data_IF_188911375435
#
_entry.id   IF_188911375435
#
_cell.length_a   1.000
_cell.length_b   1.000
_cell.length_c   1.000
_cell.angle_alpha   90.00
_cell.angle_beta   90.00
_cell.angle_gamma   90.00
#
_symmetry.space_group_name_H-M   'P 1'
#
loop_
_entity.id
_entity.type
_entity.pdbx_description
1 polymer ?
#
# COMPACT_ATOMS: atom_id res chain seq x y z
N UNK A 1 16.65 44.95 -1.10
CA UNK A 1 15.51 44.44 -1.90
C UNK A 1 14.30 43.55 -1.38
N UNK A 2 14.91 42.07 -1.17
CA UNK A 2 14.61 40.73 -0.67
C UNK A 2 14.19 40.93 1.17
N UNK A 3 14.52 41.58 1.89
CA UNK A 3 13.68 41.81 3.33
C UNK A 3 13.11 42.88 3.25
N UNK A 4 12.69 43.66 2.51
CA UNK A 4 11.39 44.61 2.85
C UNK A 4 10.22 43.93 2.03
N UNK A 5 9.97 42.99 1.22
CA UNK A 5 9.17 42.11 0.61
C UNK A 5 8.42 41.13 1.99
N UNK A 6 9.31 40.91 2.54
CA UNK A 6 9.10 39.44 4.09
C UNK A 6 7.81 40.42 4.71
N UNK A 7 8.12 41.48 4.59
CA UNK A 7 7.29 42.83 6.25
C UNK A 7 5.97 42.69 5.27
N UNK A 8 5.65 42.71 4.76
CA UNK A 8 4.30 42.62 3.55
C UNK A 8 3.66 41.86 3.05
N UNK A 9 3.78 40.44 3.51
CA UNK A 9 3.43 39.27 2.85
C UNK A 9 3.08 38.63 4.02
N UNK A 10 1.43 38.30 4.33
CA UNK A 10 1.10 37.21 5.47
C UNK A 10 0.42 36.62 4.88
N UNK A 11 0.67 35.11 5.25
CA UNK A 11 -0.22 33.77 4.65
C UNK A 11 -0.66 33.20 5.94
N UNK A 12 -2.12 32.63 5.75
CA UNK A 12 -3.21 31.95 6.88
C UNK A 12 -3.03 30.86 6.02
N UNK A 13 -3.54 29.94 6.60
CA UNK A 13 -3.80 28.99 6.48
C UNK A 13 -4.88 28.31 7.44
N UNK A 14 -5.96 27.88 7.59
CA UNK A 14 -7.55 27.52 8.17
C UNK A 14 -7.23 26.19 8.04
N UNK A 15 -6.89 25.03 9.07
CA UNK A 15 -7.10 23.71 9.04
C UNK A 15 -8.53 23.25 9.19
N UNK A 16 -9.59 23.93 9.32
CA UNK A 16 -10.93 22.93 9.40
C UNK A 16 -11.77 23.20 8.01
N UNK A 17 -11.12 24.67 6.95
CA UNK A 17 -11.46 24.57 5.88
C UNK A 17 -10.92 24.49 4.60
N UNK A 18 -9.36 24.11 4.82
CA UNK A 18 -8.56 23.68 3.86
C UNK A 18 -7.99 25.40 3.24
N UNK A 19 -8.49 26.24 3.60
CA UNK A 19 -8.37 27.63 2.76
C UNK A 19 -6.65 27.97 3.11
N UNK A 20 -5.90 28.47 2.29
CA UNK A 20 -4.68 29.14 2.24
C UNK A 20 -5.00 30.52 1.75
N UNK A 21 -5.10 31.54 2.85
CA UNK A 21 -4.92 33.20 2.95
C UNK A 21 -3.73 33.46 2.41
N UNK A 22 -3.29 34.52 1.30
CA UNK A 22 -2.52 34.86 0.71
C UNK A 22 -2.68 36.63 0.69
N UNK A 23 -2.32 37.53 2.02
CA UNK A 23 -2.55 39.00 1.40
C UNK A 23 -1.02 39.91 1.55
N UNK A 24 -0.88 40.69 0.39
CA UNK A 24 0.31 41.73 0.09
C UNK A 24 -0.23 42.60 0.17
N UNK A 25 0.45 43.71 1.49
CA UNK A 25 0.65 45.02 1.46
C UNK A 25 1.62 45.58 0.31
N UNK A 26 1.33 46.99 0.28
CA UNK A 26 2.45 47.80 -1.03
C UNK A 26 1.64 48.78 -1.36
N UNK A 27 2.27 49.94 -1.11
CA UNK A 27 2.52 51.58 -1.06
C UNK A 27 1.32 51.95 -2.46
N UNK A 28 0.98 51.22 -3.50
CA UNK A 28 0.37 51.38 -4.57
C UNK A 28 -0.68 50.23 -4.60
N UNK A 29 -1.66 50.46 -4.92
CA UNK A 29 -2.91 49.65 -5.07
C UNK A 29 -2.50 48.49 -6.35
N UNK A 30 -2.32 49.05 -8.12
CA UNK A 30 -1.95 48.35 -8.45
C UNK A 30 -0.65 47.51 -8.37
N UNK A 31 0.48 48.13 -7.82
CA UNK A 31 1.32 47.34 -6.97
C UNK A 31 0.97 46.23 -6.76
N UNK A 32 0.13 46.46 -5.72
CA UNK A 32 0.13 45.58 -4.70
C UNK A 32 -0.80 44.49 -5.09
N UNK A 33 -1.52 44.66 -6.09
CA UNK A 33 -2.61 43.55 -6.79
C UNK A 33 -1.53 43.00 -7.76
N UNK A 34 -0.43 43.18 -8.87
CA UNK A 34 0.56 42.69 -9.48
C UNK A 34 1.31 42.19 -8.54
N UNK A 35 1.51 42.30 -7.49
CA UNK A 35 2.36 41.06 -6.81
C UNK A 35 1.82 40.58 -6.38
N UNK A 36 0.47 40.24 -5.54
CA UNK A 36 -0.37 39.08 -5.43
C UNK A 36 -1.02 38.38 -6.42
N UNK A 37 -1.02 38.87 -7.45
CA UNK A 37 -1.50 38.00 -8.67
C UNK A 37 0.00 36.63 -9.03
N UNK A 38 0.92 37.32 -8.68
CA UNK A 38 2.04 37.08 -9.21
C UNK A 38 2.65 35.69 -8.47
N UNK A 39 2.12 36.32 -6.94
CA UNK A 39 2.66 35.33 -6.09
C UNK A 39 1.48 34.42 -6.27
N UNK A 40 0.32 34.25 -6.08
CA UNK A 40 -0.51 33.06 -6.41
C UNK A 40 -0.51 32.47 -7.58
N UNK A 41 -0.07 32.89 -8.81
CA UNK A 41 0.15 31.90 -10.18
C UNK A 41 1.43 31.33 -9.85
N UNK A 42 2.44 31.58 -8.86
CA UNK A 42 3.92 31.07 -8.56
C UNK A 42 3.25 29.97 -7.62
N UNK A 43 2.41 30.25 -6.84
CA UNK A 43 1.95 28.95 -5.65
C UNK A 43 1.39 28.15 -6.63
N UNK A 44 0.34 28.62 -7.27
CA UNK A 44 -0.59 27.50 -7.94
C UNK A 44 0.49 26.48 -8.96
N UNK A 45 1.41 27.15 -9.73
CA UNK A 45 2.32 26.36 -10.65
C UNK A 45 3.00 25.33 -9.77
N UNK A 46 3.34 26.04 -8.83
CA UNK A 46 4.08 25.26 -7.46
C UNK A 46 3.88 23.88 -6.98
N UNK A 47 2.36 24.08 -6.40
CA UNK A 47 1.47 23.29 -5.99
C UNK A 47 0.97 22.19 -7.37
N UNK A 48 1.01 22.42 -8.21
CA UNK A 48 0.37 21.94 -10.11
C UNK A 48 2.03 20.89 -9.93
N UNK A 49 2.73 21.61 -10.34
CA UNK A 49 4.11 20.12 -10.03
C UNK A 49 4.24 19.41 -9.25
N UNK A 50 3.90 19.78 -8.03
CA UNK A 50 4.00 18.77 -6.75
C UNK A 50 3.12 17.70 -7.17
N UNK A 51 1.62 18.15 -6.57
CA UNK A 51 0.98 17.24 -7.12
C UNK A 51 0.94 16.43 -8.21
N UNK A 52 1.26 16.94 -9.57
CA UNK A 52 1.72 15.95 -10.97
C UNK A 52 3.03 15.36 -10.50
N UNK A 53 4.08 15.50 -9.85
CA UNK A 53 5.17 14.91 -9.48
C UNK A 53 4.60 13.82 -8.26
N UNK A 54 3.75 14.07 -7.42
CA UNK A 54 3.46 13.21 -6.27
C UNK A 54 2.29 12.05 -7.29
N UNK A 55 1.13 12.07 -8.15
CA UNK A 55 0.98 11.39 -8.55
C UNK A 55 1.67 10.52 -9.57
N UNK A 56 2.46 10.65 -10.89
CA UNK A 56 3.66 10.02 -11.41
C UNK A 56 3.91 9.46 -10.51
N UNK A 57 4.55 9.27 -9.33
CA UNK A 57 5.48 9.35 -8.60
C UNK A 57 5.01 7.86 -8.25
N UNK A 58 3.73 7.95 -7.44
CA UNK A 58 2.90 6.79 -7.09
C UNK A 58 2.17 6.21 -8.13
N UNK A 59 1.99 6.16 -9.76
CA UNK A 59 1.53 5.28 -10.26
C UNK A 59 3.06 4.33 -10.88
N UNK A 60 4.01 5.29 -10.98
CA UNK A 60 5.26 4.05 -11.18
C UNK A 60 5.65 3.45 -10.11
N UNK A 61 5.66 3.61 -9.00
CA UNK A 61 6.11 2.96 -8.06
C UNK A 61 4.80 1.94 -7.71
N UNK A 62 3.20 1.99 -8.13
CA UNK A 62 2.42 0.94 -8.09
C UNK A 62 2.60 -0.11 -9.48
N UNK A 63 3.12 0.47 -10.82
CA UNK A 63 3.45 -0.74 -11.57
C UNK A 63 5.03 -1.48 -11.36
N UNK A 64 5.97 -0.43 -10.35
CA UNK A 64 6.89 -1.52 -10.20
C UNK A 64 6.68 -2.73 -8.81
N UNK A 65 5.67 -1.97 -8.19
CA UNK A 65 5.44 -3.25 -7.22
C UNK A 65 4.29 -4.59 -8.14
N UNK A 66 4.24 -4.27 -9.58
CA UNK A 66 2.95 -5.50 -10.02
C UNK A 66 4.34 -5.99 -11.01
N UNK A 67 5.42 -5.12 -11.42
CA UNK A 67 6.37 -6.24 -12.02
C UNK A 67 7.49 -6.80 -11.00
N UNK A 68 7.27 -6.53 -9.95
CA UNK A 68 8.22 -7.24 -9.28
C UNK A 68 7.59 -8.87 -8.31
N UNK A 69 6.13 -8.39 -8.29
CA UNK A 69 5.38 -9.51 -8.14
C UNK A 69 5.04 -10.36 -9.30
N UNK A 70 5.02 -9.83 -10.26
CA UNK A 70 4.80 -10.55 -11.51
C UNK A 70 6.36 -11.72 -11.80
N UNK A 71 7.29 -10.80 -11.40
CA UNK A 71 8.73 -11.55 -11.45
C UNK A 71 8.90 -12.79 -10.36
N UNK A 72 8.23 -12.79 -9.31
CA UNK A 72 8.09 -13.60 -8.36
C UNK A 72 7.11 -14.56 -8.86
N UNK A 73 5.97 -14.32 -9.45
CA UNK A 73 5.32 -15.62 -9.91
C UNK A 73 5.67 -16.29 -10.71
N UNK A 74 6.98 -15.88 -11.56
CA UNK A 74 7.50 -16.37 -12.62
C UNK A 74 8.58 -17.26 -12.25
N UNK A 75 9.32 -16.81 -11.57
CA UNK A 75 9.86 -17.57 -10.60
C UNK A 75 9.45 -18.83 -10.19
N UNK A 76 8.39 -18.63 -9.41
CA UNK A 76 7.63 -19.91 -8.50
C UNK A 76 7.30 -20.82 -9.50
N UNK A 77 6.89 -20.50 -10.53
CA UNK A 77 6.30 -21.09 -11.65
C UNK A 77 7.35 -21.88 -12.58
N UNK A 78 8.73 -21.30 -12.62
CA UNK A 78 9.81 -21.90 -12.84
C UNK A 78 10.40 -23.31 -12.10
N UNK A 79 10.32 -22.95 -10.61
CA UNK A 79 10.46 -23.40 -9.43
C UNK A 79 9.56 -24.89 -10.03
N UNK A 80 8.29 -24.86 -9.98
CA UNK A 80 7.15 -25.57 -9.68
C UNK A 80 7.69 -26.61 -11.02
N UNK A 81 7.81 -25.67 -12.54
CA UNK A 81 7.95 -26.77 -13.33
C UNK A 81 9.52 -27.76 -13.24
N UNK A 82 10.40 -27.11 -12.92
CA UNK A 82 11.65 -27.83 -12.88
C UNK A 82 11.50 -29.06 -11.56
N UNK A 83 10.42 -28.69 -10.32
CA UNK A 83 10.57 -29.89 -9.83
C UNK A 83 9.34 -31.15 -10.69
N UNK A 84 8.24 -30.17 -10.92
CA UNK A 84 7.66 -31.81 -11.91
C UNK A 84 8.70 -32.58 -12.84
N UNK A 85 9.86 -31.51 -13.68
CA UNK A 85 10.62 -32.21 -14.43
C UNK A 85 11.81 -33.26 -13.60
N UNK A 86 12.27 -32.91 -12.50
CA UNK A 86 12.80 -33.90 -11.53
C UNK A 86 12.98 -34.97 -11.43
N UNK A 87 11.44 -34.52 -10.43
CA UNK A 87 10.40 -36.21 -9.91
C UNK A 87 10.26 -36.47 -11.01
N UNK A 88 9.57 -36.50 -12.52
CA UNK A 88 8.96 -37.00 -13.89
C UNK A 88 7.38 -37.45 -12.80
N UNK A 89 6.44 -36.72 -12.42
CA UNK A 89 5.34 -36.63 -12.17
C UNK A 89 4.37 -35.41 -12.21
N UNK A 90 3.43 -35.26 -12.85
CA UNK A 90 2.58 -34.14 -13.02
C UNK A 90 2.12 -33.60 -11.65
N UNK A 91 1.46 -34.84 -10.98
CA UNK A 91 1.07 -34.22 -9.92
C UNK A 91 0.80 -35.29 -8.80
N UNK A 92 1.78 -35.24 -7.89
CA UNK A 92 2.39 -36.48 -6.82
C UNK A 92 0.85 -36.84 -5.85
N UNK A 93 -0.29 -36.10 -5.94
CA UNK A 93 -1.32 -36.66 -5.33
C UNK A 93 -1.72 -38.18 -5.70
N UNK A 94 -2.20 -37.55 -7.17
CA UNK A 94 -2.71 -38.75 -8.72
C UNK A 94 -1.77 -39.88 -8.20
N UNK A 95 -0.26 -39.62 -8.54
CA UNK A 95 0.05 -40.57 -8.35
C UNK A 95 0.27 -41.52 -7.14
N UNK A 96 0.32 -40.84 -5.75
CA UNK A 96 0.18 -41.49 -4.38
C UNK A 96 -1.55 -42.34 -4.49
N UNK A 97 -2.29 -41.76 -5.36
CA UNK A 97 -3.84 -42.54 -5.56
C UNK A 97 -3.70 -43.98 -6.58
N UNK A 98 -2.91 -44.01 -7.48
CA UNK A 98 -2.40 -45.06 -8.26
C UNK A 98 -1.49 -45.91 -7.36
N UNK A 99 -0.88 -45.28 -7.26
CA UNK A 99 0.30 -46.48 -6.47
C UNK A 99 -0.30 -47.14 -5.11
N UNK A 100 -1.53 -46.39 -4.75
CA UNK A 100 -2.37 -46.95 -3.23
C UNK A 100 -3.18 -48.03 -3.86
N UNK A 101 -3.70 -48.00 -5.45
CA UNK A 101 -4.43 -48.78 -5.96
C UNK A 101 -3.52 -49.74 -6.25
N UNK A 102 -2.46 -50.01 -6.68
CA UNK A 102 -1.55 -50.75 -7.31
C UNK A 102 -1.20 -51.93 -5.75
N UNK A 103 -1.19 -51.04 -4.75
CA UNK A 103 -0.93 -51.97 -4.11
C UNK A 103 -2.10 -52.61 -3.33
N UNK A 104 -3.61 -52.58 -3.75
CA UNK A 104 -4.54 -52.83 -3.33
C UNK A 104 -4.34 -54.21 -3.68
N UNK A 105 -4.61 -53.92 -5.13
CA UNK A 105 -4.50 -55.16 -6.11
C UNK A 105 -3.73 -56.06 -5.79
N UNK A 106 -2.34 -56.08 -5.23
CA UNK A 106 -1.06 -56.93 -5.00
C UNK A 106 -1.72 -57.48 -3.75
N UNK A 107 -2.71 -56.60 -2.67
CA UNK A 107 -2.82 -57.33 -1.34
C UNK A 107 -4.08 -58.43 -1.63
N UNK A 108 -4.88 -58.00 -2.45
CA UNK A 108 -6.36 -58.40 -3.29
C UNK A 108 -5.42 -59.95 -3.45
N UNK A 109 -4.43 -60.22 -4.54
CA UNK A 109 -3.74 -61.38 -4.96
C UNK A 109 -3.27 -62.26 -4.22
N UNK A 110 -2.37 -61.75 -2.93
CA UNK A 110 -1.68 -62.31 -2.04
C UNK A 110 -2.49 -62.97 -1.08
N UNK A 111 -3.56 -62.47 -0.89
CA UNK A 111 -4.77 -63.18 -0.03
C UNK A 111 -5.26 -64.38 -0.60
N UNK A 112 -6.06 -64.32 -1.86
CA UNK A 112 -6.36 -65.08 -2.84
C UNK A 112 -5.31 -66.59 -3.04
N UNK A 113 -3.72 -65.87 -2.99
CA UNK A 113 -2.55 -67.09 -3.59
C UNK A 113 -2.57 -67.69 -1.43
N UNK A 114 -2.48 -67.15 -0.62
CA UNK A 114 -2.42 -67.62 0.96
C UNK A 114 -3.82 -68.23 0.91
N UNK A 115 -5.06 -67.91 0.88
CA UNK A 115 -6.33 -69.17 0.86
C UNK A 115 -5.58 -70.79 -0.16
N UNK A 116 -5.81 -70.06 -1.26
CA UNK A 116 -5.40 -71.55 -2.34
C UNK A 116 -4.11 -72.23 -1.47
N UNK A 117 -2.94 -71.75 -0.75
CA UNK A 117 -2.26 -72.27 -0.19
C UNK A 117 -2.38 -73.17 0.81
N UNK A 118 -2.81 -72.49 1.52
CA UNK A 118 -4.07 -72.96 2.89
C UNK A 118 -4.68 -74.37 2.77
N UNK A 119 -5.71 -74.00 1.61
CA UNK A 119 -6.97 -75.07 1.33
C UNK A 119 -5.97 -76.23 1.06
N UNK A 120 -4.85 -76.12 0.04
CA UNK A 120 -3.82 -77.10 -0.35
C UNK A 120 -3.35 -78.06 0.50
N UNK A 121 -2.36 -77.12 1.58
CA UNK A 121 -2.22 -77.57 2.70
C UNK A 121 -2.74 -78.32 3.59
N UNK A 122 -4.46 -78.06 3.41
CA UNK A 122 -5.53 -79.09 4.02
C UNK A 122 -5.84 -80.27 3.74
N UNK A 123 -5.75 -80.24 2.26
CA UNK A 123 -6.24 -81.38 1.27
C UNK A 123 -5.48 -82.14 1.02
N UNK A 124 -3.76 -81.51 0.59
CA UNK A 124 -2.71 -82.53 0.23
C UNK A 124 -1.35 -82.10 1.11
N UNK A 125 -1.52 -82.33 1.88
CA UNK A 125 -0.30 -81.75 3.11
C UNK A 125 1.26 -81.83 2.38
N UNK A 126 1.37 -83.10 1.24
CA UNK A 126 3.00 -83.32 0.98
C UNK A 126 3.08 -82.95 -0.50
N UNK A 127 1.58 -81.87 -0.98
CA UNK A 127 1.76 -81.84 -2.44
C UNK A 127 3.44 -80.65 -3.29
N UNK A 128 3.66 -81.21 -4.03
CA UNK A 128 4.92 -80.36 -4.23
C UNK A 128 4.34 -79.42 -4.91
N UNK A 129 3.37 -78.58 -5.26
CA UNK A 129 3.15 -77.31 -5.54
C UNK A 129 3.29 -76.52 -4.21
N UNK A 130 2.90 -76.71 -2.67
CA UNK A 130 3.22 -76.20 -1.93
C UNK A 130 4.51 -74.89 -1.71
N UNK A 131 5.24 -75.63 -2.34
CA UNK A 131 6.70 -74.39 -2.54
C UNK A 131 6.63 -73.30 -3.77
N UNK A 132 5.91 -73.95 -4.65
CA UNK A 132 5.80 -73.15 -5.68
C UNK A 132 5.02 -71.92 -5.08
N UNK A 133 3.70 -72.54 -4.57
CA UNK A 133 2.84 -71.14 -3.67
C UNK A 133 3.60 -70.18 -3.05
N UNK A 134 4.18 -70.69 -1.74
CA UNK A 134 5.17 -70.00 -0.78
C UNK A 134 6.41 -68.74 -1.63
N UNK A 135 7.02 -69.84 -2.77
CA UNK A 135 7.59 -68.86 -3.12
C UNK A 135 6.91 -67.52 -4.28
N UNK A 136 5.63 -67.57 -4.84
CA UNK A 136 4.76 -66.76 -5.34
C UNK A 136 4.53 -66.18 -4.32
N UNK A 137 3.88 -66.23 -2.94
CA UNK A 137 3.49 -65.36 -1.42
C UNK A 137 5.01 -64.49 -0.92
N UNK A 138 5.74 -64.88 -1.21
CA UNK A 138 7.00 -64.13 -0.84
C UNK A 138 7.36 -63.07 -1.40
N UNK A 139 7.13 -63.51 -3.15
CA UNK A 139 7.50 -62.36 -4.39
C UNK A 139 6.42 -61.21 -4.08
N UNK A 140 5.32 -61.92 -3.80
CA UNK A 140 4.13 -61.04 -3.51
C UNK A 140 4.26 -59.83 -2.49
N UNK A 141 4.56 -60.34 -1.17
CA UNK A 141 5.12 -59.53 -0.25
C UNK A 141 6.42 -58.71 0.04
N UNK A 142 7.09 -59.18 -1.39
CA UNK A 142 8.18 -58.42 -1.07
C UNK A 142 7.89 -57.54 -2.49
N UNK A 143 7.21 -57.68 -3.58
CA UNK A 143 6.66 -56.48 -4.29
C UNK A 143 5.57 -55.49 -3.66
N UNK A 144 4.64 -55.77 -2.37
CA UNK A 144 4.35 -54.78 -2.11
C UNK A 144 5.16 -54.49 -0.77
N UNK A 145 5.90 -54.77 -0.02
CA UNK A 145 6.99 -53.72 0.43
C UNK A 145 7.39 -52.41 -0.33
N UNK A 146 7.80 -53.38 -1.34
CA UNK A 146 8.94 -52.46 -2.15
C UNK A 146 7.77 -51.00 -2.58
N UNK A 147 6.40 -51.17 -2.71
CA UNK A 147 5.97 -50.40 -3.43
C UNK A 147 5.19 -49.34 -1.98
N UNK A 148 4.96 -50.20 -1.12
CA UNK A 148 4.55 -49.07 0.43
C UNK A 148 5.40 -48.43 0.29
N UNK A 149 7.56 -48.82 0.30
CA UNK A 149 8.20 -48.27 0.46
C UNK A 149 8.23 -47.02 -0.72
N UNK A 150 8.34 -46.86 -1.92
CA UNK A 150 7.74 -45.76 -2.68
C UNK A 150 6.67 -44.94 -2.56
N UNK A 151 5.89 -45.07 -1.76
CA UNK A 151 4.49 -44.28 -1.08
C UNK A 151 5.18 -43.38 0.20
N UNK A 152 5.56 -44.40 0.93
CA UNK A 152 5.74 -43.74 2.31
C UNK A 152 6.91 -44.48 2.79
N UNK A 153 7.38 -43.68 4.25
CA UNK A 153 8.45 -44.33 4.94
C UNK A 153 10.30 -44.09 4.74
N UNK A 154 10.76 -43.86 3.35
CA UNK A 154 11.62 -43.25 3.18
C UNK A 154 11.93 -41.83 2.34
N UNK A 155 12.80 -41.10 2.53
CA UNK A 155 13.48 -39.83 2.28
C UNK A 155 13.11 -39.59 1.05
N UNK A 156 13.17 -40.51 -0.05
CA UNK A 156 12.64 -40.03 -1.15
C UNK A 156 11.36 -40.41 -1.47
N UNK A 157 10.39 -41.01 -0.51
CA UNK A 157 9.25 -41.29 -0.75
C UNK A 157 8.40 -40.45 -2.02
N UNK A 158 7.14 -40.80 -2.20
CA UNK A 158 6.36 -39.98 -2.86
C UNK A 158 5.69 -38.69 -1.92
N UNK A 159 5.26 -39.36 -0.10
CA UNK A 159 5.05 -38.50 0.45
C UNK A 159 5.62 -37.32 1.06
N UNK A 160 6.84 -36.94 1.35
CA UNK A 160 8.29 -36.74 1.05
C UNK A 160 8.08 -35.58 -0.10
N UNK A 161 7.47 -36.15 -1.68
CA UNK A 161 7.38 -34.81 -2.71
C UNK A 161 6.17 -34.49 -2.78
N UNK A 162 4.83 -34.97 -2.27
CA UNK A 162 4.03 -34.42 -2.05
C UNK A 162 4.22 -33.00 -0.92
N UNK A 163 5.01 -33.20 -0.01
CA UNK A 163 4.91 -31.71 0.67
C UNK A 163 5.36 -30.61 0.10
N UNK A 164 6.72 -31.21 -0.42
CA UNK A 164 7.94 -30.16 -1.23
C UNK A 164 6.92 -29.06 -2.39
N UNK A 165 5.53 -30.11 -3.16
CA UNK A 165 5.28 -29.51 -3.97
C UNK A 165 3.89 -29.30 -3.52
N UNK A 166 3.21 -29.38 -2.85
CA UNK A 166 2.37 -28.30 -1.88
C UNK A 166 2.59 -27.26 -1.70
N UNK A 167 3.93 -27.19 -0.67
CA UNK A 167 5.08 -26.10 -0.74
C UNK A 167 4.92 -25.13 -1.69
N UNK A 168 5.40 -25.45 -2.96
CA UNK A 168 5.38 -24.52 -4.05
C UNK A 168 3.65 -24.26 -4.85
N UNK A 169 2.93 -25.39 -4.95
CA UNK A 169 1.49 -25.01 -5.18
C UNK A 169 1.43 -23.59 -3.92
N UNK A 170 1.87 -23.60 -2.93
CA UNK A 170 1.02 -22.60 -2.25
C UNK A 170 1.98 -21.11 -2.44
N UNK A 171 3.11 -21.65 -2.15
CA UNK A 171 3.71 -20.09 -2.92
C UNK A 171 3.62 -20.02 -4.08
N UNK A 172 2.66 -20.48 -5.14
CA UNK A 172 2.26 -20.35 -6.61
C UNK A 172 1.09 -19.11 -6.19
N UNK A 173 0.00 -19.62 -5.40
CA UNK A 173 -1.54 -19.36 -5.30
C UNK A 173 -0.91 -18.20 -4.22
N UNK A 174 -0.15 -17.93 -3.46
CA UNK A 174 0.16 -16.51 -2.89
C UNK A 174 0.91 -15.04 -3.66
N UNK A 175 2.01 -15.71 -4.89
CA UNK A 175 2.19 -15.10 -5.55
C UNK A 175 1.19 -14.69 -6.67
N UNK A 176 0.36 -15.33 -6.81
CA UNK A 176 -0.91 -14.92 -8.35
C UNK A 176 -1.77 -13.94 -6.80
N UNK A 177 -2.01 -14.19 -5.63
CA UNK A 177 -2.68 -13.42 -4.99
C UNK A 177 -2.35 -11.89 -5.30
N UNK A 178 -0.75 -11.81 -4.79
CA UNK A 178 0.30 -10.81 -4.55
C UNK A 178 -0.15 -9.75 -6.11
N UNK A 179 0.76 -10.80 -7.22
CA UNK A 179 0.19 -9.93 -8.55
C UNK A 179 -1.63 -9.47 -8.65
N UNK A 180 -2.55 -9.92 -8.40
CA UNK A 180 -3.35 -9.53 -8.29
C UNK A 180 -3.49 -7.99 -7.10
N UNK A 181 -3.70 -8.08 -6.26
CA UNK A 181 -3.23 -7.17 -5.34
C UNK A 181 -2.38 -5.58 -5.75
N UNK A 182 -1.10 -6.26 -6.32
CA UNK A 182 -0.31 -4.90 -7.30
C UNK A 182 -1.08 -4.72 -8.30
N UNK A 183 -2.13 -5.41 -9.18
CA UNK A 183 -2.63 -5.01 -10.55
C UNK A 183 -4.09 -4.03 -9.98
N UNK A 184 -4.63 -4.84 -9.05
CA UNK A 184 -5.32 -3.40 -8.80
C UNK A 184 -5.46 -2.20 -7.83
N UNK A 185 -3.92 -2.00 -7.20
CA UNK A 185 -2.84 -0.68 -6.67
C UNK A 185 -2.41 0.17 -7.92
N UNK A 186 -2.43 -0.22 -8.92
CA UNK A 186 -1.85 0.09 -10.22
C UNK A 186 -3.74 1.17 -10.68
N UNK A 187 -4.14 0.32 -10.67
CA UNK A 187 -5.94 0.98 -11.43
C UNK A 187 -6.51 1.94 -10.40
N UNK A 188 -5.92 1.58 -8.87
CA UNK A 188 -6.09 2.57 -7.67
C UNK A 188 -5.48 4.09 -8.06
N UNK A 189 -3.81 3.69 -8.14
CA UNK A 189 -3.18 4.87 -8.53
C UNK A 189 -3.34 5.76 -9.35
N UNK A 190 -3.83 4.94 -10.80
CA UNK A 190 -4.17 5.74 -11.91
C UNK A 190 -5.51 6.37 -11.74
N UNK A 191 -6.85 5.63 -11.21
CA UNK A 191 -7.91 6.30 -11.08
C UNK A 191 -7.46 8.04 -9.97
N UNK A 192 -6.56 7.78 -9.29
CA UNK A 192 -6.26 8.76 -8.79
C UNK A 192 -5.12 10.39 -9.32
N UNK A 193 -4.65 9.68 -9.73
CA UNK A 193 -4.13 10.62 -10.66
C UNK A 193 -5.39 11.00 -11.63
N UNK A 194 -5.76 10.83 -12.16
CA UNK A 194 -6.99 11.42 -13.25
C UNK A 194 -7.95 11.71 -12.51
N UNK A 195 -8.41 11.28 -11.16
CA UNK A 195 -9.04 12.13 -10.43
C UNK A 195 -7.96 14.34 -9.41
N UNK A 196 -7.00 13.60 -9.51
CA UNK A 196 -6.76 15.13 -8.92
C UNK A 196 -5.97 15.96 -10.43
N UNK A 197 -6.18 15.60 -11.48
CA UNK A 197 -6.23 16.39 -12.63
C UNK A 197 -7.62 17.54 -12.85
N UNK A 198 -8.73 16.86 -12.11
CA UNK A 198 -10.17 17.51 -12.37
C UNK A 198 -10.04 18.53 -11.40
N UNK A 199 -9.45 18.43 -10.60
CA UNK A 199 -9.73 19.51 -9.05
C UNK A 199 -8.89 20.70 -8.80
N UNK A 200 -8.42 21.05 -10.06
CA UNK A 200 -7.18 21.89 -9.90
C UNK A 200 -7.58 23.32 -10.50
N UNK A 201 -8.99 23.55 -10.87
CA UNK A 201 -9.40 24.64 -11.40
C UNK A 201 -9.52 25.99 -10.48
N UNK A 202 -9.54 26.97 -11.22
CA UNK A 202 -8.77 28.38 -10.18
C UNK A 202 -9.83 28.82 -9.36
N UNK A 203 -10.35 28.35 -7.69
CA UNK A 203 -11.42 29.18 -7.30
C UNK A 203 -11.73 30.75 -7.11
N UNK A 204 -10.81 31.47 -6.87
CA UNK A 204 -11.13 33.20 -6.95
C UNK A 204 -9.79 33.65 -7.43
N UNK A 205 -9.95 34.73 -8.17
CA UNK A 205 -8.74 35.70 -8.57
C UNK A 205 -8.91 37.11 -7.49
N UNK A 206 -7.85 37.62 -7.90
CA UNK A 206 -7.12 38.73 -6.89
C UNK A 206 -8.30 39.60 -7.43
N UNK A 207 -8.49 40.42 -6.35
CA UNK A 207 -9.71 41.55 -6.29
C UNK A 207 -8.89 42.41 -6.30
N UNK A 208 -9.15 43.81 -6.91
CA UNK A 208 -8.91 44.79 -7.10
C UNK A 208 -9.21 45.81 -5.73
N UNK A 209 -8.24 46.32 -4.98
CA UNK A 209 -8.34 46.93 -3.53
C UNK A 209 -9.39 48.37 -3.42
N UNK A 210 -10.25 48.37 -3.49
CA UNK A 210 -11.20 49.68 -3.96
C UNK A 210 -10.98 50.96 -2.40
N UNK A 211 -10.27 50.45 -1.43
CA UNK A 211 -9.82 52.02 -0.40
C UNK A 211 -8.57 51.35 -0.03
N UNK A 212 -7.79 52.20 0.15
CA UNK A 212 -6.56 52.01 1.61
C UNK A 212 -6.86 51.43 2.70
N UNK A 213 -5.99 50.43 3.08
CA UNK A 213 -6.58 49.83 4.44
C UNK A 213 -5.57 50.88 5.40
N UNK A 214 -4.63 51.51 5.13
CA UNK A 214 -4.19 52.59 5.87
C UNK A 214 -4.01 53.44 5.55
N UNK A 215 -3.99 54.71 6.14
CA UNK A 215 -3.86 55.04 7.36
C UNK A 215 -5.52 55.02 7.66
N UNK A 216 -6.28 54.68 8.79
CA UNK A 216 -7.47 55.49 9.19
C UNK A 216 -7.10 56.71 9.54
N UNK A 217 -7.19 57.66 8.47
CA UNK A 217 -7.04 58.93 8.94
C UNK A 217 -8.22 59.01 9.98
N UNK A 218 -9.78 58.75 10.00
CA UNK A 218 -10.50 59.59 10.91
C UNK A 218 -10.24 58.63 12.44
N UNK A 219 -9.37 57.58 13.14
CA UNK A 219 -8.96 57.45 13.80
C UNK A 219 -7.94 58.14 14.45
N UNK A 220 -6.88 58.92 13.23
CA UNK A 220 -5.99 59.20 14.00
C UNK A 220 -6.36 60.65 13.81
N UNK A 221 -7.17 61.33 13.32
CA UNK A 221 -8.04 62.78 13.43
C UNK A 221 -8.42 63.05 14.73
N UNK A 222 -9.34 61.76 15.10
CA UNK A 222 -9.98 61.61 16.60
C UNK A 222 -8.87 61.51 17.78
N UNK A 223 -7.77 60.69 17.42
CA UNK A 223 -6.73 60.64 18.16
C UNK A 223 -5.71 61.76 18.61
N UNK A 224 -5.55 62.65 17.57
CA UNK A 224 -5.11 64.32 17.88
C UNK A 224 -6.26 64.81 18.27
N UNK A 225 -7.26 65.14 18.09
CA UNK A 225 -8.51 65.96 19.24
C UNK A 225 -8.53 65.62 20.26
N UNK A 226 -8.98 64.29 20.64
CA UNK A 226 -8.84 63.84 22.14
C UNK A 226 -7.41 64.35 22.86
N UNK A 227 -6.34 63.90 22.27
CA UNK A 227 -4.91 64.78 22.55
C UNK A 227 -4.87 66.12 22.96
N UNK A 228 -5.14 66.69 21.90
CA UNK A 228 -5.55 68.10 22.23
C UNK A 228 -6.33 68.84 23.15
N UNK A 229 -7.55 67.95 23.45
CA UNK A 229 -8.57 68.20 24.14
C UNK A 229 -7.77 68.39 25.60
N UNK A 230 -7.50 66.85 25.80
CA UNK A 230 -6.86 66.17 27.12
C UNK A 230 -6.05 67.61 27.34
N UNK A 231 -4.73 67.97 26.47
CA UNK A 231 -3.38 69.06 26.74
C UNK A 231 -4.31 70.21 27.52
N UNK A 232 -5.38 70.84 26.36
CA UNK A 232 -5.64 71.98 26.88
C UNK A 232 -6.76 71.85 28.34
N UNK A 233 -7.49 71.06 28.45
CA UNK A 233 -8.15 70.53 29.56
C UNK A 233 -6.86 70.78 31.09
N UNK A 234 -5.95 70.24 30.50
CA UNK A 234 -4.76 70.10 31.99
C UNK A 234 -4.41 71.83 32.27
N UNK A 235 -3.97 72.30 30.73
CA UNK A 235 -3.67 73.92 30.78
C UNK A 235 -4.67 74.85 31.58
N UNK A 236 -6.15 74.85 31.38
CA UNK A 236 -6.82 75.34 31.56
C UNK A 236 -7.20 75.27 33.31
N UNK A 237 -7.15 73.66 33.68
CA UNK A 237 -7.50 73.29 35.45
C UNK A 237 -6.11 74.24 36.24
N UNK A 238 -4.46 74.11 35.26
CA UNK A 238 -3.70 74.77 36.05
C UNK A 238 -4.00 75.99 36.44
N UNK A 239 -4.20 76.81 34.42
CA UNK A 239 -4.84 78.27 35.21
C UNK A 239 -6.08 78.41 35.88
N UNK A 240 -6.65 77.95 36.21
CA UNK A 240 -7.98 78.04 37.11
C UNK A 240 -7.50 77.97 38.73
N UNK A 241 -6.67 76.69 38.91
CA UNK A 241 -5.73 76.48 40.11
C UNK A 241 -5.14 77.87 40.77
N UNK A 242 -4.54 78.11 39.63
CA UNK A 242 -3.08 79.47 39.88
C UNK A 242 -4.51 81.04 40.14
N UNK A 243 -5.69 80.73 39.68
CA UNK A 243 -6.50 81.39 39.58
C UNK A 243 -7.22 81.67 41.24
N UNK A 244 -7.41 80.95 41.80
CA UNK A 244 -8.25 80.27 43.22
C UNK A 244 -7.35 79.96 43.91
N UNK A 245 -5.98 80.33 43.99
CA UNK A 245 -4.91 80.85 44.71
C UNK A 245 -4.84 81.94 45.06
N UNK A 246 -4.78 83.18 43.85
CA UNK A 246 -5.06 84.13 43.51
C UNK A 246 -6.30 85.28 44.74
N UNK A 247 -7.53 84.33 44.46
CA UNK A 247 -8.38 84.94 45.77
C UNK A 247 -8.51 84.69 46.65
N UNK A 248 -7.62 83.70 47.54
CA UNK A 248 -7.75 83.47 49.03
C UNK A 248 -6.35 83.67 49.70
N UNK A 249 -5.74 84.30 49.18
CA UNK A 249 -4.69 84.96 50.09
C UNK A 249 -4.78 87.24 49.91
#
# INVERSE_FOLDING_TARGET
MRKALKRFVVTGFDATTGISTLRVESFDAKTAQALNAAMLDGGERLVNRMNTRATDDAVRDAKRSQDEARARLSDVQAQLAAFRNREQFIDPARTATEGSTLVGNLLASLATLKAERAQLAADAPRSPQLPMLDSRIAAYENQIAAERAKIAGSSNSLASKISSYEDLSLRRELANKELAEATAGVVTAEQEARRQKLYLERIVSPSYPDKPTEPRRLIAILTVLFSTMLIYGLGWLIWAGVREHRQLG
#
